data_IF_384403872420
#
_entry.id   IF_384403872420
#
_cell.length_a   1.000
_cell.length_b   1.000
_cell.length_c   1.000
_cell.angle_alpha   90.00
_cell.angle_beta   90.00
_cell.angle_gamma   90.00
#
_symmetry.space_group_name_H-M   'P 1'
#
loop_
_entity.id
_entity.type
_entity.pdbx_description
1 polymer ?
#
# COMPACT_ATOMS: atom_id res chain seq x y z
N UNK A 1 2.17 -18.69 15.45
CA UNK A 1 1.76 -18.92 13.87
C UNK A 1 0.80 -17.61 14.12
N UNK A 2 1.33 -16.22 13.41
CA UNK A 2 0.78 -15.41 12.71
C UNK A 2 1.02 -15.43 11.14
N UNK A 3 -0.18 -15.79 10.79
CA UNK A 3 -0.45 -15.71 9.36
C UNK A 3 -0.22 -14.53 8.54
N UNK A 4 0.77 -14.32 7.82
CA UNK A 4 0.93 -13.03 6.92
C UNK A 4 0.23 -13.18 5.86
N UNK A 5 -0.28 -11.80 6.00
CA UNK A 5 -1.65 -11.15 4.91
C UNK A 5 -1.06 -9.88 5.03
N UNK A 6 -1.12 -8.99 3.72
CA UNK A 6 -1.68 -7.85 2.97
C UNK A 6 -2.42 -7.27 3.51
N UNK A 7 -2.82 -6.55 4.08
CA UNK A 7 -3.64 -5.76 4.85
C UNK A 7 -4.48 -6.27 6.15
N UNK A 8 -4.44 -5.34 6.99
CA UNK A 8 -5.28 -6.21 8.23
C UNK A 8 -6.24 -4.73 9.05
N UNK A 9 -7.13 -4.79 9.61
CA UNK A 9 -7.69 -3.94 10.39
C UNK A 9 -8.02 -4.30 11.69
N UNK A 10 -8.12 -3.30 12.77
CA UNK A 10 -8.51 -4.14 14.03
C UNK A 10 -10.29 -4.23 14.58
N UNK A 11 -10.93 -4.97 14.81
CA UNK A 11 -12.17 -4.61 15.39
C UNK A 11 -12.02 -5.49 16.85
N UNK A 12 -12.25 -4.28 18.23
CA UNK A 12 -12.40 -5.04 19.41
C UNK A 12 -10.95 -5.66 19.58
N UNK A 13 -9.83 -4.91 19.33
CA UNK A 13 -8.12 -5.44 19.59
C UNK A 13 -8.25 -6.47 18.64
N UNK A 14 -8.50 -6.71 18.28
CA UNK A 14 -8.47 -8.79 17.26
C UNK A 14 -8.01 -7.90 15.50
N UNK A 15 -7.24 -8.47 15.60
CA UNK A 15 -6.64 -8.41 14.14
C UNK A 15 -7.65 -9.22 12.95
N UNK A 16 -8.10 -8.38 12.24
CA UNK A 16 -9.14 -9.07 11.01
C UNK A 16 -8.17 -8.71 9.39
N UNK A 17 -8.66 -9.69 8.40
CA UNK A 17 -7.90 -9.04 7.47
C UNK A 17 -9.07 -8.42 6.18
N UNK A 18 -8.90 -7.99 5.46
CA UNK A 18 -8.98 -7.22 4.65
C UNK A 18 -8.99 -7.93 3.41
N UNK A 19 -9.81 -8.81 2.59
CA UNK A 19 -9.35 -9.95 1.62
C UNK A 19 -9.01 -8.43 0.23
N UNK A 20 -7.46 -8.69 -0.16
CA UNK A 20 -7.16 -8.93 -1.42
C UNK A 20 -7.68 -9.41 -2.61
N UNK A 21 -8.05 -8.55 -3.23
CA UNK A 21 -9.44 -9.40 -4.30
C UNK A 21 -8.95 -9.47 -5.72
N UNK A 22 -8.04 -8.48 -6.20
CA UNK A 22 -7.43 -8.39 -7.12
C UNK A 22 -5.63 -7.53 -7.10
N UNK A 23 -5.20 -8.00 -8.15
CA UNK A 23 -3.68 -7.34 -7.89
C UNK A 23 -3.35 -7.00 -9.47
N UNK A 24 -2.93 -5.80 -10.11
CA UNK A 24 -2.35 -5.76 -11.42
C UNK A 24 -1.23 -4.44 -11.19
N UNK A 25 -0.61 -4.98 -12.14
CA UNK A 25 0.71 -4.42 -12.44
C UNK A 25 1.33 -4.23 -13.80
N UNK A 26 1.58 -2.84 -13.82
CA UNK A 26 2.37 -2.90 -15.11
C UNK A 26 3.79 -1.97 -15.02
N UNK A 27 4.86 -2.20 -15.45
CA UNK A 27 5.77 -2.12 -15.31
C UNK A 27 6.47 -1.31 -17.04
N UNK A 28 6.86 -0.57 -16.73
CA UNK A 28 7.76 -0.11 -18.29
C UNK A 28 9.28 -0.05 -18.01
N UNK A 29 9.85 -0.70 -18.93
CA UNK A 29 11.89 -0.94 -18.29
C UNK A 29 12.12 -0.17 -20.06
N UNK A 30 12.79 0.74 -19.66
CA UNK A 30 13.98 1.25 -19.98
C UNK A 30 15.47 1.03 -19.74
N UNK A 31 16.46 0.52 -20.32
CA UNK A 31 17.53 0.28 -20.37
C UNK A 31 17.47 -0.07 -18.76
N UNK A 32 18.52 0.16 -18.05
CA UNK A 32 18.26 -0.32 -16.51
C UNK A 32 17.38 0.31 -15.74
N UNK A 33 16.28 1.37 -16.19
CA UNK A 33 15.46 1.78 -15.56
C UNK A 33 14.13 1.38 -15.77
N UNK A 34 13.43 1.01 -14.27
CA UNK A 34 11.67 0.72 -14.29
C UNK A 34 10.92 1.81 -13.80
N UNK A 35 9.85 1.73 -14.15
CA UNK A 35 8.37 2.90 -13.52
C UNK A 35 7.54 1.75 -13.91
N UNK A 36 7.13 0.95 -12.59
CA UNK A 36 6.33 0.56 -12.33
C UNK A 36 5.06 0.70 -11.73
N UNK A 37 3.66 0.61 -12.36
CA UNK A 37 2.58 0.95 -11.32
C UNK A 37 1.88 -0.26 -10.73
N UNK A 38 1.56 -0.47 -9.50
CA UNK A 38 0.86 -1.33 -8.83
C UNK A 38 -0.54 -0.78 -8.43
N UNK A 39 -1.26 -1.47 -8.62
CA UNK A 39 -2.29 -1.71 -8.56
C UNK A 39 -3.51 -3.10 -7.34
N UNK A 40 -3.65 -2.35 -6.23
CA UNK A 40 -4.15 -3.29 -5.37
C UNK A 40 -5.59 -3.17 -4.96
N UNK A 41 -6.60 -4.16 -5.06
CA UNK A 41 -7.89 -3.96 -4.64
C UNK A 41 -8.43 -4.58 -3.75
N UNK A 42 -8.96 -4.15 -2.39
CA UNK A 42 -9.73 -4.52 -1.18
C UNK A 42 -10.94 -4.43 -1.27
N UNK A 43 -11.72 -5.61 -0.74
CA UNK A 43 -12.88 -5.37 -0.45
C UNK A 43 -13.53 -5.17 0.97
N UNK A 44 -14.01 -4.37 1.72
CA UNK A 44 -14.74 -4.79 3.16
C UNK A 44 -16.10 -5.31 2.72
N UNK A 45 -15.60 -6.40 3.35
CA UNK A 45 -16.83 -7.74 3.53
C UNK A 45 -17.08 -7.56 4.13
N UNK A 46 -17.13 -6.97 5.13
CA UNK A 46 -18.27 -6.92 6.71
C UNK A 46 -19.26 -5.81 6.33
N UNK A 47 -20.08 -6.09 7.35
CA UNK A 47 -21.39 -6.00 7.45
C UNK A 47 -21.13 -4.07 7.95
N UNK A 48 -20.87 -3.88 8.95
CA UNK A 48 -19.90 -2.43 9.05
C UNK A 48 -19.37 -1.79 8.27
N UNK A 49 -19.21 -0.42 8.89
CA UNK A 49 -18.08 0.83 8.21
C UNK A 49 -16.77 0.62 9.16
N UNK A 50 -15.09 0.15 8.36
CA UNK A 50 -14.18 -0.04 9.16
C UNK A 50 -13.62 1.44 9.24
N UNK A 51 -13.57 1.73 10.62
CA UNK A 51 -12.97 3.07 10.60
C UNK A 51 -11.31 3.16 10.66
N UNK A 52 -10.96 2.01 10.35
CA UNK A 52 -9.21 2.17 10.09
C UNK A 52 -9.09 0.88 9.72
N UNK A 53 -8.15 0.90 8.38
CA UNK A 53 -7.18 -0.57 8.00
C UNK A 53 -5.94 -0.07 7.59
N UNK A 54 -5.03 -0.56 8.29
CA UNK A 54 -3.45 -0.67 7.93
C UNK A 54 -3.36 -1.80 6.78
N UNK A 55 -2.61 -1.35 5.75
CA UNK A 55 -1.74 -2.89 4.92
C UNK A 55 -0.45 -2.30 4.83
N UNK A 56 0.61 -2.77 4.53
CA UNK A 56 1.61 -3.20 4.42
C UNK A 56 2.19 -3.86 2.96
N UNK A 57 3.21 -2.75 2.11
CA UNK A 57 3.60 -3.90 1.21
C UNK A 57 5.41 -3.33 1.12
N UNK A 58 5.89 -4.28 0.49
CA UNK A 58 7.55 -4.48 0.46
C UNK A 58 7.63 -3.68 -0.80
N UNK A 59 8.64 -3.05 -0.41
CA UNK A 59 9.22 -2.11 -1.83
C UNK A 59 10.73 -2.26 -1.64
N UNK A 60 11.32 -3.06 -2.57
CA UNK A 60 12.85 -3.14 -2.42
C UNK A 60 13.69 -2.08 -2.36
N UNK A 61 14.95 -1.71 -1.63
CA UNK A 61 15.86 -0.94 -1.68
C UNK A 61 16.53 -0.28 -3.39
N UNK A 62 16.04 0.77 -3.01
CA UNK A 62 16.74 1.14 -4.53
C UNK A 62 15.10 2.13 -5.31
N UNK A 63 14.34 1.82 -4.44
CA UNK A 63 13.26 2.44 -5.26
C UNK A 63 12.27 3.64 -4.52
N UNK A 64 12.21 4.60 -5.41
CA UNK A 64 11.39 6.39 -5.37
C UNK A 64 10.00 5.68 -5.48
N UNK A 65 8.96 6.30 -4.65
CA UNK A 65 7.59 6.37 -4.74
C UNK A 65 7.71 7.84 -5.34
N UNK A 66 6.56 7.70 -6.67
CA UNK A 66 6.07 8.93 -7.45
C UNK A 66 5.02 9.34 -7.47
N UNK A 67 4.63 8.72 -7.19
CA UNK A 67 2.85 8.57 -7.43
C UNK A 67 1.66 7.51 -6.32
N UNK A 68 1.09 8.11 -5.54
CA UNK A 68 0.20 7.66 -4.64
C UNK A 68 -1.17 7.72 -4.91
N UNK A 69 -2.40 6.94 -5.11
CA UNK A 69 -3.89 7.33 -5.15
C UNK A 69 -4.65 6.46 -4.68
N UNK A 70 -5.50 6.49 -3.77
CA UNK A 70 -6.59 5.54 -3.28
C UNK A 70 -7.68 5.98 -3.59
N UNK A 71 -8.73 5.20 -3.75
CA UNK A 71 -9.90 4.86 -4.19
C UNK A 71 -10.73 4.28 -2.99
N UNK A 72 -11.95 4.88 -2.74
CA UNK A 72 -12.61 4.27 -1.47
C UNK A 72 -14.16 4.43 -1.99
N UNK A 73 -14.78 3.41 -2.42
CA UNK A 73 -16.05 3.44 -3.03
C UNK A 73 -15.55 4.67 -4.40
N UNK A 74 -16.84 5.31 -4.29
CA UNK A 74 -16.94 6.43 -5.17
C UNK A 74 -15.91 7.57 -4.55
N UNK A 75 -14.94 8.07 -3.84
CA UNK A 75 -14.18 8.70 -3.46
C UNK A 75 -12.49 8.49 -4.01
N UNK A 76 -11.94 9.40 -4.22
CA UNK A 76 -10.50 9.56 -5.06
C UNK A 76 -9.76 10.25 -3.93
N UNK A 77 -8.53 9.81 -3.38
CA UNK A 77 -7.45 10.61 -2.85
C UNK A 77 -6.53 10.21 -3.32
N UNK A 78 -6.12 11.63 -3.88
CA UNK A 78 -4.63 11.79 -3.70
C UNK A 78 -3.47 12.06 -3.37
N UNK A 79 -2.22 11.54 -3.27
CA UNK A 79 -1.76 11.24 -2.28
C UNK A 79 -0.50 13.14 -2.93
N UNK A 80 -0.47 13.79 -1.49
CA UNK A 80 0.53 15.00 -1.58
C UNK A 80 1.41 14.68 -0.33
N UNK A 81 2.92 15.26 -1.19
CA UNK A 81 3.93 14.97 0.08
C UNK A 81 3.95 15.80 1.02
N UNK A 82 3.82 15.55 1.94
CA UNK A 82 4.14 16.74 3.47
C UNK A 82 5.32 16.21 4.07
N UNK A 83 5.21 16.74 5.26
CA UNK A 83 6.30 15.98 6.68
C UNK A 83 5.44 15.00 7.15
N UNK A 84 6.11 14.29 7.52
CA UNK A 84 5.57 13.07 7.98
C UNK A 84 4.60 13.24 9.17
N UNK A 85 5.11 14.18 10.42
CA UNK A 85 4.34 14.49 11.10
C UNK A 85 2.64 15.40 11.13
N UNK A 86 2.75 16.10 10.30
CA UNK A 86 2.27 16.93 9.76
C UNK A 86 0.92 15.92 8.18
N UNK A 87 1.53 14.85 8.18
CA UNK A 87 0.70 14.06 7.44
C UNK A 87 -0.49 13.60 8.10
N UNK A 88 0.48 13.06 9.01
CA UNK A 88 0.12 12.13 10.01
C UNK A 88 -1.29 12.96 10.71
N UNK A 89 -1.32 13.99 11.42
CA UNK A 89 -1.52 15.17 12.05
C UNK A 89 -3.32 14.92 10.91
N UNK A 90 -3.05 15.55 10.04
CA UNK A 90 -3.93 15.64 9.06
C UNK A 90 -4.98 14.65 8.81
N UNK A 91 -4.34 13.26 8.39
CA UNK A 91 -4.86 11.83 8.78
C UNK A 91 -5.97 12.06 9.53
N UNK A 92 -5.17 11.92 10.46
CA UNK A 92 -6.18 11.74 12.21
C UNK A 92 -7.38 12.50 12.04
N UNK A 93 -7.60 13.75 12.01
CA UNK A 93 -8.31 14.75 11.74
C UNK A 93 -9.49 13.97 10.61
N UNK A 94 -8.70 14.35 9.70
CA UNK A 94 -10.15 14.15 8.44
C UNK A 94 -10.54 12.50 9.39
N UNK A 95 -10.18 11.47 9.38
CA UNK A 95 -10.73 10.41 10.12
C UNK A 95 -11.52 10.74 11.40
N UNK A 96 -10.94 11.07 12.62
CA UNK A 96 -12.17 11.72 13.08
C UNK A 96 -13.25 12.67 13.16
N UNK A 97 -13.36 13.30 12.09
CA UNK A 97 -14.20 14.26 11.93
C UNK A 97 -15.10 13.15 10.56
N UNK A 98 -14.90 12.18 10.59
CA UNK A 98 -15.82 11.01 9.58
C UNK A 98 -15.72 11.29 7.79
N UNK A 99 -14.77 11.65 7.59
CA UNK A 99 -13.84 11.76 6.19
C UNK A 99 -12.85 10.77 5.80
N UNK A 100 -13.56 9.73 4.72
CA UNK A 100 -12.37 8.89 3.80
C UNK A 100 -10.78 9.70 3.73
N UNK A 101 -10.06 9.18 4.28
CA UNK A 101 -9.22 9.63 4.28
C UNK A 101 -7.42 8.29 3.94
N UNK A 102 -6.50 9.20 3.06
CA UNK A 102 -5.65 7.77 3.01
C UNK A 102 -3.87 7.66 3.67
N UNK A 103 -3.33 7.93 4.37
CA UNK A 103 -1.79 8.22 4.97
C UNK A 103 -1.13 6.94 4.13
N UNK A 104 0.31 7.33 3.25
CA UNK A 104 1.16 6.92 2.69
C UNK A 104 2.18 6.86 3.45
N UNK A 105 2.70 5.96 4.11
CA UNK A 105 3.84 6.24 4.46
C UNK A 105 5.50 4.73 4.51
N UNK A 106 6.71 5.23 4.84
CA UNK A 106 7.31 4.19 4.97
C UNK A 106 7.26 3.80 6.44
N UNK A 107 7.29 2.62 6.60
CA UNK A 107 7.19 1.34 7.54
C UNK A 107 8.35 1.78 8.58
N UNK A 108 8.24 2.41 9.99
CA UNK A 108 8.98 2.16 10.89
C UNK A 108 9.90 1.21 11.35
N UNK A 109 9.46 -0.03 11.06
CA UNK A 109 9.96 -1.16 11.32
C UNK A 109 10.75 -2.40 10.68
N UNK A 110 10.56 -1.29 9.29
CA UNK A 110 11.29 -2.43 8.29
C UNK A 110 11.28 -1.36 7.19
N UNK A 111 12.84 -0.89 6.97
CA UNK A 111 12.97 0.34 6.16
C UNK A 111 12.36 -0.08 4.47
N UNK A 112 12.05 -1.41 3.68
CA UNK A 112 12.02 -1.94 2.75
C UNK A 112 10.38 -2.41 2.55
N UNK A 113 9.83 -1.69 3.59
CA UNK A 113 8.04 -1.69 3.80
C UNK A 113 7.90 -0.38 3.98
N UNK A 114 6.78 -0.33 2.60
CA UNK A 114 5.79 1.22 2.86
C UNK A 114 4.25 0.68 3.63
N UNK A 115 3.95 1.57 4.17
CA UNK A 115 2.28 1.22 5.03
C UNK A 115 1.34 1.89 4.56
N UNK A 116 0.19 1.43 3.91
CA UNK A 116 -1.00 2.51 3.69
C UNK A 116 -2.05 2.42 4.98
N UNK A 117 -2.20 3.82 5.60
CA UNK A 117 -4.19 3.32 6.56
C UNK A 117 -4.73 4.24 5.37
N UNK A 118 -6.03 3.27 5.64
CA UNK A 118 -6.98 4.02 4.91
C UNK A 118 -8.03 3.74 6.82
N UNK A 119 -9.32 5.22 6.43
CA UNK A 119 -10.03 5.72 7.17
C UNK A 119 -11.32 6.01 6.98
N UNK A 120 -12.38 5.70 7.44
CA UNK A 120 -13.77 5.71 7.16
C UNK A 120 -14.45 4.76 6.35
N UNK A 121 -13.71 3.52 5.80
CA UNK A 121 -14.14 2.60 4.88
C UNK A 121 -15.77 2.10 4.72
N UNK A 122 -16.69 2.75 3.90
CA UNK A 122 -18.47 2.26 4.06
C UNK A 122 -18.25 0.08 3.87
N UNK A 123 -19.24 0.04 4.76
CA UNK A 123 -19.48 -1.84 4.13
C UNK A 123 -20.25 -2.01 2.58
N UNK A 124 -18.99 -3.37 2.73
CA UNK A 124 -19.19 -3.37 1.04
C UNK A 124 -18.51 -2.51 -0.16
N UNK A 125 -17.58 -1.58 0.81
CA UNK A 125 -17.09 -0.94 -0.49
C UNK A 125 -15.36 -1.17 -0.95
N UNK A 126 -15.44 -1.11 -2.09
CA UNK A 126 -14.05 -1.33 -2.37
C UNK A 126 -13.13 -0.01 -2.04
N UNK A 127 -11.58 -0.60 -1.98
CA UNK A 127 -10.59 0.09 -1.64
C UNK A 127 -9.33 -0.51 -2.71
N UNK A 128 -9.37 0.54 -3.58
CA UNK A 128 -8.05 0.08 -4.91
C UNK A 128 -7.26 1.11 -4.41
N UNK A 129 -5.96 0.99 -4.55
CA UNK A 129 -4.38 1.55 -4.41
C UNK A 129 -3.21 1.20 -5.59
N UNK A 130 -3.19 2.45 -5.72
CA UNK A 130 -2.22 2.86 -6.98
C UNK A 130 -1.25 3.61 -6.19
N UNK A 131 0.43 2.23 -6.62
CA UNK A 131 1.30 2.89 -6.31
C UNK A 131 2.35 2.64 -6.91
N UNK A 132 2.62 3.98 -7.95
CA UNK A 132 3.89 4.10 -8.62
C UNK A 132 5.05 4.24 -8.02
N UNK A 133 5.84 3.56 -8.70
CA UNK A 133 7.51 3.91 -7.69
C UNK A 133 8.31 3.64 -9.10
N UNK A 134 9.79 3.97 -9.16
CA UNK A 134 11.05 4.09 -10.16
C UNK A 134 11.86 3.25 -9.51
N UNK A 135 12.76 2.63 -10.75
CA UNK A 135 13.99 1.98 -9.49
C UNK A 135 14.70 1.46 -10.74
N UNK A 136 16.34 2.04 -10.21
CA UNK A 136 17.26 1.27 -10.98
C UNK A 136 16.94 -0.52 -11.18
N UNK A 137 17.49 -1.00 -12.26
CA UNK A 137 17.40 -2.76 -12.66
C UNK A 137 18.81 -3.04 -12.84
N UNK A 138 19.27 -3.78 -11.41
CA UNK A 138 20.97 -4.77 -10.85
C UNK A 138 20.76 -5.52 -12.40
N UNK A 139 21.91 -5.62 -12.86
CA UNK A 139 22.67 -6.34 -13.48
C UNK A 139 22.89 -7.52 -13.09
N UNK A 140 22.36 -8.60 -13.40
CA UNK A 140 22.65 -10.42 -12.88
C UNK A 140 23.67 -10.89 -13.57
N UNK A 141 24.93 -10.87 -13.16
CA UNK A 141 26.09 -11.48 -13.78
C UNK A 141 26.32 -13.00 -13.91
N UNK A 142 25.19 -13.70 -13.25
CA UNK A 142 24.58 -15.22 -13.62
C UNK A 142 24.42 -15.39 -15.48
N UNK A 143 23.11 -14.82 -14.84
CA UNK A 143 22.41 -14.74 -16.35
C UNK A 143 22.77 -13.74 -17.59
N UNK A 144 24.46 -12.41 -17.71
CA UNK A 144 24.38 -11.91 -18.03
C UNK A 144 23.30 -10.96 -18.58
N UNK A 145 22.62 -10.42 -17.83
CA UNK A 145 20.92 -9.97 -17.91
C UNK A 145 20.52 -8.69 -17.20
N UNK A 146 19.37 -8.19 -16.83
CA UNK A 146 18.67 -7.31 -16.15
C UNK A 146 17.54 -7.97 -15.25
N UNK A 147 17.70 -8.08 -14.14
CA UNK A 147 16.32 -8.78 -13.05
C UNK A 147 15.40 -8.11 -12.57
N UNK A 148 14.28 -8.11 -12.78
CA UNK A 148 13.32 -7.44 -12.30
C UNK A 148 12.33 -8.28 -11.75
N UNK A 149 12.19 -7.78 -10.31
CA UNK A 149 11.70 -8.07 -9.57
C UNK A 149 10.32 -7.95 -8.81
N UNK A 150 9.05 -8.59 -8.99
CA UNK A 150 8.11 -7.84 -8.62
C UNK A 150 7.56 -8.38 -7.18
N UNK A 151 7.08 -7.95 -5.94
CA UNK A 151 7.14 -8.84 -4.49
C UNK A 151 5.34 -9.11 -4.34
N UNK A 152 4.69 -10.62 -4.45
CA UNK A 152 3.76 -10.39 -4.82
C UNK A 152 3.02 -10.90 -3.36
N UNK A 153 3.91 -10.74 -2.57
CA UNK A 153 3.41 -11.14 -0.82
C UNK A 153 4.19 -10.72 0.47
N UNK A 154 3.97 -10.43 1.34
CA UNK A 154 5.19 -10.44 2.23
C UNK A 154 5.13 -11.68 3.00
N UNK A 155 6.84 -11.73 3.24
CA UNK A 155 7.19 -12.92 3.81
C UNK A 155 7.48 -12.47 5.15
N UNK A 156 7.35 -13.51 5.88
CA UNK A 156 8.33 -13.17 7.08
C UNK A 156 9.55 -13.59 7.36
N UNK A 157 10.07 -11.76 7.72
CA UNK A 157 11.61 -12.31 7.55
C UNK A 157 12.29 -13.13 8.71
N UNK A 158 12.33 -14.52 8.64
CA UNK A 158 13.08 -15.66 9.72
C UNK A 158 11.58 -16.32 10.39
#
# INVERSE_FOLDING_TARGET
MASTVCGFYTVDATRQYLPLVDVKVHTTILASTSRTKLTQTFVNSSATKLREVRYAFPLYEGVSVVAFTCRVGNRTIVGEVKEREKAKQDFKEAVATGQRAALFEQAREVSDCFATSVGNIPAGAKVEVDITYVGELKHDAEVDGIRFTIPAKILPRY
#
